data_IF_745613769880
#
_entry.id   IF_745613769880
#
_cell.length_a   1.000
_cell.length_b   1.000
_cell.length_c   1.000
_cell.angle_alpha   90.00
_cell.angle_beta   90.00
_cell.angle_gamma   90.00
#
_symmetry.space_group_name_H-M   'P 1'
#
loop_
_entity.id
_entity.type
_entity.pdbx_description
1 polymer ?
#
# COMPACT_ATOMS: atom_id res chain seq x y z
N UNK A 1 9.50 -9.59 -4.65
CA UNK A 1 9.50 -10.52 -6.03
C UNK A 1 10.09 -9.42 -6.94
N UNK A 2 9.31 -8.10 -7.78
CA UNK A 2 9.82 -7.89 -9.07
C UNK A 2 11.18 -7.23 -8.55
N UNK A 3 11.42 -5.98 -7.58
CA UNK A 3 13.03 -5.60 -7.22
C UNK A 3 13.96 -6.05 -6.91
N UNK A 4 13.70 -7.43 -6.49
CA UNK A 4 14.72 -8.48 -6.08
C UNK A 4 15.39 -9.12 -7.15
N UNK A 5 14.31 -9.75 -8.31
CA UNK A 5 14.38 -10.01 -9.63
C UNK A 5 15.55 -9.43 -10.60
N UNK A 6 14.95 -7.94 -10.60
CA UNK A 6 15.25 -6.61 -11.39
C UNK A 6 16.81 -6.42 -10.92
N UNK A 7 17.09 -6.87 -9.64
CA UNK A 7 18.50 -6.60 -9.14
C UNK A 7 19.54 -7.31 -8.97
N UNK A 8 19.12 -8.93 -9.31
CA UNK A 8 19.64 -9.83 -9.83
C UNK A 8 19.90 -10.72 -8.36
N UNK A 9 18.34 -10.73 -7.59
CA UNK A 9 18.28 -11.81 -6.68
C UNK A 9 17.43 -12.76 -7.29
N UNK A 10 17.61 -13.84 -6.55
CA UNK A 10 16.24 -14.86 -7.10
C UNK A 10 15.09 -14.78 -6.47
N UNK A 11 13.96 -14.57 -6.41
CA UNK A 11 12.92 -14.33 -5.69
C UNK A 11 11.48 -14.80 -5.94
N UNK A 12 10.49 -15.38 -5.48
CA UNK A 12 9.58 -16.31 -5.98
C UNK A 12 8.25 -15.17 -5.08
N UNK A 13 7.10 -15.41 -5.49
CA UNK A 13 5.93 -14.63 -4.88
C UNK A 13 5.03 -15.76 -5.20
N UNK A 14 4.06 -16.23 -3.66
CA UNK A 14 3.11 -17.11 -3.42
C UNK A 14 2.16 -16.29 -2.96
N UNK A 15 0.79 -16.21 -3.77
CA UNK A 15 -0.31 -16.03 -3.29
C UNK A 15 -1.38 -17.07 -3.15
N UNK A 16 -2.21 -17.10 -1.66
CA UNK A 16 -3.10 -18.02 -1.56
C UNK A 16 -4.24 -17.71 -2.55
N UNK A 17 -4.53 -16.68 -2.74
CA UNK A 17 -5.92 -16.60 -3.58
C UNK A 17 -5.22 -15.67 -4.62
N UNK A 18 -6.49 -16.22 -5.86
CA UNK A 18 -6.47 -15.65 -7.17
C UNK A 18 -6.70 -13.99 -6.86
N UNK A 19 -5.96 -12.84 -7.60
CA UNK A 19 -6.07 -11.94 -7.46
C UNK A 19 -7.30 -11.01 -8.36
N UNK A 20 -8.38 -10.35 -7.88
CA UNK A 20 -9.52 -10.16 -8.88
C UNK A 20 -8.82 -8.84 -9.93
N UNK A 21 -7.91 -8.25 -9.39
CA UNK A 21 -7.43 -6.77 -10.03
C UNK A 21 -6.22 -7.37 -11.03
N UNK A 22 -6.40 -8.64 -11.59
CA UNK A 22 -5.54 -9.19 -12.48
C UNK A 22 -3.88 -8.76 -12.27
N UNK A 23 -3.70 -8.20 -11.18
CA UNK A 23 -2.23 -8.63 -10.87
C UNK A 23 -1.28 -9.22 -11.72
N UNK A 24 0.23 -8.91 -12.02
CA UNK A 24 1.23 -10.59 -12.01
C UNK A 24 1.41 -11.38 -10.76
N UNK A 25 0.70 -12.73 -11.26
CA UNK A 25 0.79 -13.77 -9.42
C UNK A 25 2.23 -14.75 -10.30
N UNK A 26 2.83 -15.24 -9.64
CA UNK A 26 3.99 -16.16 -10.03
C UNK A 26 3.58 -17.27 -9.66
N UNK A 27 3.18 -17.80 -8.36
CA UNK A 27 2.49 -18.75 -7.95
C UNK A 27 1.10 -18.90 -7.22
N UNK A 28 0.21 -19.05 -7.96
CA UNK A 28 -0.71 -19.28 -6.80
C UNK A 28 -1.88 -20.18 -6.17
N UNK A 29 -1.79 -20.61 -5.35
CA UNK A 29 -2.63 -21.63 -4.72
C UNK A 29 -4.36 -22.07 -5.54
N UNK A 30 -4.44 -20.65 -5.71
CA UNK A 30 -6.24 -20.82 -6.24
C UNK A 30 -6.78 -21.18 -5.04
N UNK A 31 -6.50 -20.76 -3.51
CA UNK A 31 -7.32 -21.68 -2.65
C UNK A 31 -8.79 -20.86 -2.88
N UNK A 32 -9.92 -21.17 -2.59
CA UNK A 32 -11.24 -20.84 -2.73
C UNK A 32 -11.15 -19.44 -1.36
N UNK A 33 -11.69 -18.21 -1.70
CA UNK A 33 -11.83 -16.94 -0.92
C UNK A 33 -12.87 -17.50 0.49
N UNK A 34 -12.55 -17.09 1.62
CA UNK A 34 -13.56 -17.62 2.35
C UNK A 34 -14.73 -16.72 1.79
N UNK A 35 -15.71 -17.12 1.40
CA UNK A 35 -17.03 -16.45 0.73
C UNK A 35 -18.70 -16.36 1.54
N UNK A 36 -18.50 -16.88 2.59
CA UNK A 36 -19.47 -17.12 3.62
C UNK A 36 -20.06 -15.66 4.01
N UNK A 37 -21.45 -15.23 3.70
CA UNK A 37 -22.06 -13.86 4.36
C UNK A 37 -21.66 -13.66 5.30
N UNK A 38 -22.22 -14.74 6.01
CA UNK A 38 -21.45 -14.62 7.63
C UNK A 38 -19.90 -14.02 7.82
N UNK A 39 -19.19 -14.25 7.25
CA UNK A 39 -18.02 -14.29 7.60
C UNK A 39 -17.61 -12.44 6.87
N UNK A 40 -18.60 -12.04 5.83
CA UNK A 40 -18.50 -10.73 5.31
C UNK A 40 -19.04 -9.79 6.17
N UNK A 41 -19.91 -10.23 6.80
CA UNK A 41 -20.96 -9.57 7.74
C UNK A 41 -20.06 -9.35 9.56
N UNK A 42 -19.57 -10.14 9.71
CA UNK A 42 -18.54 -10.35 10.48
C UNK A 42 -17.39 -9.27 10.56
N UNK A 43 -16.75 -9.49 9.25
CA UNK A 43 -15.25 -8.72 8.88
C UNK A 43 -16.17 -7.16 9.28
N UNK A 44 -17.15 -6.69 8.50
CA UNK A 44 -17.78 -5.33 8.54
C UNK A 44 -18.27 -4.43 10.22
N UNK A 45 -18.40 -5.70 11.41
CA UNK A 45 -18.82 -5.80 12.10
C UNK A 45 -17.78 -5.58 13.45
N UNK A 46 -16.42 -6.17 12.86
CA UNK A 46 -15.43 -5.86 13.62
C UNK A 46 -14.42 -4.66 13.18
N UNK A 47 -14.29 -4.55 12.20
CA UNK A 47 -13.95 -2.85 11.40
C UNK A 47 -14.90 -1.74 12.28
N UNK A 48 -15.76 -1.70 12.03
CA UNK A 48 -17.01 -0.80 12.90
C UNK A 48 -16.21 -0.69 14.37
N UNK A 49 -15.97 -1.60 15.08
CA UNK A 49 -15.81 -1.57 16.71
C UNK A 49 -14.07 -1.52 16.79
N UNK A 50 -13.58 -1.31 15.52
CA UNK A 50 -11.72 -1.04 16.04
C UNK A 50 -11.59 0.62 15.72
N UNK A 51 -12.68 0.67 14.54
CA UNK A 51 -12.11 2.26 14.57
C UNK A 51 -12.89 3.44 15.15
N UNK A 52 -13.00 2.90 16.47
CA UNK A 52 -13.61 3.88 17.64
C UNK A 52 -12.06 3.87 18.48
N UNK A 53 -11.15 2.80 18.48
CA UNK A 53 -10.20 2.81 19.43
C UNK A 53 -9.18 3.62 19.23
N UNK A 54 -8.41 4.27 19.73
CA UNK A 54 -7.30 4.84 19.70
C UNK A 54 -6.35 3.36 20.44
N UNK A 55 -5.62 2.81 19.56
CA UNK A 55 -4.81 1.60 19.71
C UNK A 55 -3.37 2.46 20.22
N UNK A 56 -2.93 1.88 21.43
CA UNK A 56 -1.36 2.30 22.04
C UNK A 56 -0.42 1.30 21.51
N UNK A 57 -1.16 0.11 20.84
CA UNK A 57 -0.34 -0.75 20.70
C UNK A 57 -0.99 -1.60 19.64
N UNK A 58 -0.34 -2.61 18.67
CA UNK A 58 -1.30 -3.05 17.92
C UNK A 58 -1.89 -4.69 18.77
N UNK A 59 -2.98 -4.99 18.72
CA UNK A 59 -3.29 -5.99 19.51
C UNK A 59 -3.09 -7.36 18.71
N UNK A 60 -2.98 -8.53 19.92
CA UNK A 60 -2.20 -9.90 19.08
C UNK A 60 -4.22 -10.50 18.44
N UNK A 61 -4.02 -11.32 17.61
CA UNK A 61 -5.13 -11.52 16.60
C UNK A 61 -5.59 -12.81 17.86
N UNK A 62 -7.00 -12.59 18.00
CA UNK A 62 -7.30 -14.71 18.44
C UNK A 62 -8.65 -14.83 17.61
N UNK A 63 -9.19 -15.99 17.73
CA UNK A 63 -10.33 -16.36 17.13
C UNK A 63 -11.25 -15.85 18.29
N UNK A 64 -12.17 -15.48 17.64
CA UNK A 64 -13.51 -15.17 18.85
C UNK A 64 -13.93 -15.75 19.71
N UNK A 65 -14.48 -17.08 18.94
CA UNK A 65 -15.21 -17.79 19.37
C UNK A 65 -14.36 -19.93 19.19
N UNK A 66 -15.19 -21.12 19.81
CA UNK A 66 -14.33 -22.33 19.38
C UNK A 66 -14.64 -22.15 18.31
N UNK A 67 -15.69 -21.94 17.30
CA UNK A 67 -16.25 -22.10 16.17
C UNK A 67 -15.34 -21.54 15.49
N UNK A 68 -14.84 -19.98 15.12
CA UNK A 68 -13.86 -19.79 14.26
C UNK A 68 -12.75 -20.59 14.86
N UNK A 69 -12.45 -20.81 15.92
CA UNK A 69 -11.02 -22.07 16.04
C UNK A 69 -11.11 -22.89 15.11
N UNK A 70 -11.94 -23.82 15.25
CA UNK A 70 -12.63 -25.18 14.95
C UNK A 70 -12.89 -25.11 12.82
N UNK A 71 -13.03 -23.99 12.61
CA UNK A 71 -12.82 -23.67 11.45
C UNK A 71 -11.43 -23.29 11.00
N UNK A 72 -10.82 -22.51 11.36
CA UNK A 72 -9.29 -22.65 11.20
C UNK A 72 -8.67 -23.81 11.15
N UNK A 73 -8.82 -24.76 12.28
CA UNK A 73 -8.12 -26.05 12.02
C UNK A 73 -8.59 -26.87 10.67
N UNK A 74 -9.70 -27.06 10.36
CA UNK A 74 -10.31 -27.70 9.27
C UNK A 74 -9.57 -27.16 7.75
N UNK A 75 -10.08 -25.59 7.87
CA UNK A 75 -9.22 -24.87 6.91
C UNK A 75 -7.59 -25.28 6.28
N UNK A 76 -6.60 -25.49 7.93
CA UNK A 76 -5.64 -25.87 8.00
C UNK A 76 -5.16 -27.20 7.12
N UNK A 77 -6.04 -28.17 7.79
CA UNK A 77 -6.12 -29.52 7.48
C UNK A 77 -6.46 -29.48 5.93
N UNK A 78 -7.23 -29.14 5.31
CA UNK A 78 -7.78 -29.11 4.07
C UNK A 78 -6.62 -28.41 3.13
N UNK A 79 -6.03 -27.82 3.26
CA UNK A 79 -4.95 -27.21 2.49
C UNK A 79 -3.47 -28.15 2.39
N UNK A 80 -3.44 -28.62 3.71
CA UNK A 80 -1.95 -29.12 4.07
C UNK A 80 -1.35 -29.89 2.84
N UNK A 81 -1.94 -30.87 1.81
CA UNK A 81 -1.65 -31.18 1.06
C UNK A 81 -1.11 -30.30 -0.05
N UNK A 82 -2.38 -29.50 -0.34
CA UNK A 82 -1.74 -28.32 -1.51
C UNK A 82 -0.92 -27.69 -1.25
N UNK A 83 -0.50 -27.62 0.08
CA UNK A 83 0.93 -26.59 0.22
C UNK A 83 2.35 -27.23 0.54
N UNK A 84 2.23 -28.73 0.61
CA UNK A 84 2.98 -29.91 0.65
C UNK A 84 3.59 -30.04 -0.47
N UNK A 85 2.66 -29.92 -1.64
CA UNK A 85 3.01 -30.42 -3.12
C UNK A 85 3.43 -28.93 -3.71
N UNK A 86 3.40 -27.60 -3.26
CA UNK A 86 3.40 -26.91 -3.68
C UNK A 86 4.94 -26.34 -3.07
N UNK A 87 5.58 -26.95 -1.77
CA UNK A 87 6.83 -26.73 -1.24
C UNK A 87 8.09 -27.23 -2.03
N UNK A 88 7.39 -28.67 -2.16
CA UNK A 88 7.61 -30.12 -3.30
C UNK A 88 8.27 -29.63 -4.75
N UNK A 89 7.55 -28.93 -5.58
CA UNK A 89 7.04 -28.54 -6.61
C UNK A 89 8.46 -27.11 -7.15
N UNK A 90 8.04 -26.48 -6.19
CA UNK A 90 8.77 -24.95 -6.20
C UNK A 90 10.21 -25.11 -5.61
N UNK A 91 10.59 -26.19 -5.12
CA UNK A 91 11.50 -26.40 -3.88
C UNK A 91 11.65 -25.31 -2.97
N UNK A 92 10.50 -24.41 -2.83
CA UNK A 92 10.40 -23.66 -1.08
C UNK A 92 11.31 -23.50 -0.11
N UNK A 93 11.70 -24.80 0.25
CA UNK A 93 12.66 -25.05 1.09
C UNK A 93 14.21 -24.66 1.43
N UNK A 94 14.48 -24.16 -0.38
CA UNK A 94 15.76 -23.68 -0.41
C UNK A 94 16.11 -22.23 -0.05
N UNK A 95 14.64 -21.65 0.00
CA UNK A 95 15.47 -20.48 0.52
C UNK A 95 15.34 -20.26 1.53
N UNK A 96 16.69 -19.32 1.89
CA UNK A 96 17.03 -18.95 3.49
C UNK A 96 16.36 -17.63 3.97
N UNK A 97 15.54 -16.74 2.88
CA UNK A 97 14.95 -15.68 3.86
C UNK A 97 13.08 -15.56 3.16
N UNK A 98 12.35 -15.44 4.36
CA UNK A 98 10.79 -15.87 3.64
C UNK A 98 9.97 -14.71 4.63
N UNK A 99 9.43 -13.62 3.27
CA UNK A 99 8.54 -12.70 3.39
C UNK A 99 7.22 -13.22 4.15
N UNK A 100 6.13 -12.43 5.00
CA UNK A 100 5.63 -12.78 5.43
C UNK A 100 4.42 -11.66 5.00
N UNK A 101 3.40 -11.20 4.35
CA UNK A 101 2.88 -10.42 4.10
C UNK A 101 1.64 -10.17 5.32
N UNK A 102 1.41 -9.24 6.03
CA UNK A 102 0.50 -8.96 7.28
C UNK A 102 1.19 -10.17 7.99
N UNK A 103 2.34 -10.88 8.10
CA UNK A 103 2.84 -11.82 9.31
C UNK A 103 1.98 -13.22 8.90
N UNK A 104 1.23 -13.64 8.21
CA UNK A 104 0.49 -14.68 7.63
C UNK A 104 1.06 -15.90 7.23
N UNK A 105 1.39 -16.93 7.19
CA UNK A 105 1.57 -18.08 7.13
C UNK A 105 0.70 -18.96 6.33
N UNK A 106 0.84 -20.02 5.56
CA UNK A 106 -0.01 -20.69 4.65
C UNK A 106 -1.14 -21.16 5.57
N UNK A 107 -0.93 -21.52 6.89
CA UNK A 107 -1.44 -22.08 8.00
C UNK A 107 -1.38 -21.32 9.36
N UNK A 108 -2.84 -21.20 9.84
CA UNK A 108 -3.36 -20.17 10.92
C UNK A 108 -2.61 -20.54 12.09
N UNK A 109 -2.11 -21.60 12.06
CA UNK A 109 -0.89 -22.08 13.52
C UNK A 109 -0.40 -22.31 13.50
N UNK A 110 0.32 -20.97 12.15
CA UNK A 110 2.28 -20.55 12.08
C UNK A 110 3.10 -21.91 11.51
N UNK A 111 2.70 -22.90 11.50
CA UNK A 111 2.96 -24.51 11.56
C UNK A 111 4.53 -24.56 10.50
N UNK A 112 4.23 -23.69 9.25
CA UNK A 112 5.21 -23.83 8.20
C UNK A 112 6.16 -22.74 8.61
N UNK A 113 6.05 -21.75 8.84
CA UNK A 113 6.91 -20.95 9.60
C UNK A 113 7.71 -21.19 11.01
N UNK A 114 6.77 -21.68 11.64
CA UNK A 114 8.04 -22.57 12.80
C UNK A 114 8.83 -23.62 12.59
N UNK A 115 8.77 -24.47 11.31
CA UNK A 115 9.43 -25.36 11.17
C UNK A 115 10.38 -24.61 10.30
N UNK A 116 10.73 -23.72 9.45
CA UNK A 116 11.15 -23.01 8.20
C UNK A 116 11.94 -22.33 9.63
N UNK A 117 11.74 -21.27 10.81
CA UNK A 117 12.31 -20.96 12.29
C UNK A 117 13.63 -22.22 12.45
N UNK A 118 12.84 -23.52 13.04
CA UNK A 118 13.61 -24.13 13.32
C UNK A 118 14.77 -24.85 12.75
N UNK A 119 14.29 -24.96 11.16
CA UNK A 119 15.32 -25.23 9.62
C UNK A 119 16.98 -23.91 9.94
N UNK A 120 16.47 -22.87 10.47
CA UNK A 120 17.39 -21.87 10.45
C UNK A 120 16.75 -20.64 9.71
N UNK A 121 16.37 -20.69 8.90
CA UNK A 121 15.67 -20.04 7.69
C UNK A 121 15.61 -18.29 8.53
N UNK A 122 15.49 -17.08 8.00
CA UNK A 122 14.76 -15.91 8.04
C UNK A 122 13.74 -15.93 7.97
N UNK A 123 13.10 -14.86 9.02
CA UNK A 123 11.44 -14.78 8.59
C UNK A 123 11.45 -12.96 9.01
N UNK A 124 10.59 -12.57 7.73
CA UNK A 124 10.37 -11.33 7.51
C UNK A 124 9.26 -10.86 7.72
N UNK A 125 8.59 -10.23 8.82
CA UNK A 125 6.75 -10.14 8.39
C UNK A 125 6.70 -8.89 7.90
N UNK A 126 5.83 -8.51 6.97
CA UNK A 126 5.32 -7.33 6.15
C UNK A 126 4.05 -6.93 6.63
N UNK A 127 4.15 -5.89 7.19
CA UNK A 127 2.57 -4.84 7.54
C UNK A 127 2.38 -3.69 7.08
N UNK A 128 0.87 -4.15 6.20
CA UNK A 128 0.54 -2.77 5.70
C UNK A 128 -0.90 -2.80 5.96
N UNK A 129 -1.51 -1.58 5.62
CA UNK A 129 -2.92 -1.03 5.89
C UNK A 129 -3.22 -1.35 7.16
N UNK A 130 -4.40 -2.31 6.75
CA UNK A 130 -4.78 -2.67 8.05
C UNK A 130 -4.39 -3.61 9.10
N UNK A 131 -3.10 -4.02 8.95
CA UNK A 131 -3.10 -5.47 9.31
C UNK A 131 -2.49 -5.16 10.87
N UNK A 132 -2.08 -4.23 11.02
CA UNK A 132 -1.83 -3.83 12.94
C UNK A 132 -2.92 -3.47 13.45
N UNK A 133 -3.85 -2.56 12.59
CA UNK A 133 -5.04 -1.33 12.62
C UNK A 133 -5.82 -2.23 13.24
N UNK A 134 -6.02 -3.73 12.28
CA UNK A 134 -7.65 -4.28 12.43
C UNK A 134 -7.87 -5.04 12.59
N UNK A 135 -6.41 -6.48 12.27
CA UNK A 135 -6.81 -7.45 12.42
C UNK A 135 -5.26 -7.71 13.43
N UNK A 136 -4.52 -7.13 13.65
CA UNK A 136 -3.31 -7.46 14.57
C UNK A 136 -2.78 -8.53 14.50
N UNK A 137 -1.46 -9.07 15.97
CA UNK A 137 -0.39 -9.39 15.49
C UNK A 137 -0.78 -10.98 15.47
N UNK A 138 -0.13 -11.94 14.40
CA UNK A 138 0.18 -13.37 14.84
C UNK A 138 1.12 -13.47 16.35
N UNK A 139 0.39 -14.33 17.05
CA UNK A 139 1.68 -14.01 18.28
C UNK A 139 2.75 -15.60 18.10
N UNK A 140 2.66 -16.45 17.31
CA UNK A 140 3.76 -16.77 17.15
C UNK A 140 4.70 -16.26 15.60
N UNK A 141 4.56 -15.70 14.94
CA UNK A 141 4.77 -15.24 14.25
C UNK A 141 5.27 -14.10 14.66
N UNK A 142 5.16 -13.39 15.71
CA UNK A 142 5.92 -11.92 15.84
C UNK A 142 6.58 -12.71 16.75
N UNK A 143 6.91 -13.46 17.40
CA UNK A 143 7.89 -14.18 18.77
C UNK A 143 8.92 -14.94 17.93
N UNK A 144 8.66 -15.27 16.10
CA UNK A 144 9.93 -15.99 15.85
C UNK A 144 10.39 -14.94 14.60
N UNK A 145 9.68 -13.90 14.12
CA UNK A 145 9.78 -12.88 13.22
C UNK A 145 11.51 -12.47 13.56
N UNK A 146 12.53 -11.99 12.89
CA UNK A 146 13.85 -11.59 12.80
C UNK A 146 13.63 -10.29 12.58
N UNK A 147 12.79 -9.81 11.77
CA UNK A 147 12.49 -8.46 11.25
C UNK A 147 11.40 -8.33 10.89
N UNK A 148 10.85 -7.22 11.39
CA UNK A 148 9.73 -6.56 11.00
C UNK A 148 9.39 -4.99 10.53
N UNK A 149 8.98 -5.04 9.18
CA UNK A 149 8.66 -4.17 8.37
C UNK A 149 7.23 -3.26 8.08
N UNK A 150 7.31 -1.86 7.75
CA UNK A 150 6.04 -1.45 7.15
C UNK A 150 6.27 -0.61 6.42
N UNK A 151 5.27 0.18 5.54
CA UNK A 151 5.25 1.08 4.67
C UNK A 151 4.47 1.87 5.46
N UNK A 152 3.56 1.41 6.29
CA UNK A 152 2.50 2.28 7.16
C UNK A 152 3.30 3.27 8.22
N UNK A 153 3.50 4.54 8.03
CA UNK A 153 3.57 5.26 9.18
C UNK A 153 2.74 5.18 10.51
N UNK A 154 1.76 5.49 10.62
CA UNK A 154 0.98 4.38 12.15
C UNK A 154 1.38 3.24 12.45
N UNK A 155 1.68 2.40 12.21
CA UNK A 155 2.44 1.35 12.52
C UNK A 155 3.64 1.83 13.50
N UNK A 156 4.55 2.48 13.28
CA UNK A 156 5.53 2.92 13.85
C UNK A 156 5.23 3.19 14.86
N UNK A 157 3.81 3.62 15.40
CA UNK A 157 3.53 3.73 16.99
C UNK A 157 3.02 2.40 17.78
N UNK A 158 2.73 1.36 16.52
CA UNK A 158 1.65 0.07 16.66
C UNK A 158 2.37 -0.77 17.36
N UNK A 159 3.63 -0.85 17.14
CA UNK A 159 4.55 -2.05 16.90
C UNK A 159 5.68 -1.35 17.53
N UNK A 160 6.58 -1.83 18.35
CA UNK A 160 8.00 -1.56 19.04
C UNK A 160 8.92 -2.58 17.83
N UNK A 161 9.80 -1.83 17.50
CA UNK A 161 11.56 -2.28 16.87
C UNK A 161 10.46 -2.61 14.93
N UNK A 162 9.54 -2.13 14.89
CA UNK A 162 9.11 -2.07 13.21
C UNK A 162 10.21 -1.11 12.57
N UNK A 163 10.44 -1.71 11.34
CA UNK A 163 11.45 -0.23 10.76
C UNK A 163 10.57 -0.54 9.36
N UNK A 164 10.43 1.03 8.92
CA UNK A 164 9.55 1.77 7.90
C UNK A 164 10.40 1.04 6.56
N UNK A 165 9.98 0.97 5.75
CA UNK A 165 10.37 1.00 4.48
C UNK A 165 9.74 1.50 3.41
N UNK A 166 9.88 2.27 2.68
CA UNK A 166 9.52 2.56 1.54
C UNK A 166 8.82 1.60 0.59
N UNK A 167 7.34 2.02 -0.38
CA UNK A 167 7.17 0.57 -0.91
C UNK A 167 8.09 0.95 -1.51
N UNK A 168 8.59 -0.11 -2.75
CA UNK A 168 9.39 0.10 -3.57
C UNK A 168 8.28 0.10 -5.24
N UNK A 169 8.83 0.95 -5.64
CA UNK A 169 8.17 1.53 -7.18
C UNK A 169 8.75 1.33 -8.27
N UNK A 170 8.48 0.78 -9.13
CA UNK A 170 9.05 0.95 -10.62
C UNK A 170 8.43 2.36 -11.67
N UNK A 171 9.17 2.65 -11.68
CA UNK A 171 9.00 3.88 -12.35
C UNK A 171 8.74 3.81 -14.06
N UNK A 172 9.69 2.73 -14.30
CA UNK A 172 10.05 2.30 -15.79
C UNK A 172 8.82 1.94 -16.68
N UNK A 173 7.72 1.16 -15.95
CA UNK A 173 6.43 1.14 -16.44
C UNK A 173 6.06 2.11 -17.38
N UNK A 174 5.74 3.15 -16.28
CA UNK A 174 5.01 4.30 -16.28
C UNK A 174 4.74 5.04 -17.76
N UNK A 175 3.62 5.27 -18.44
CA UNK A 175 3.82 6.24 -19.19
C UNK A 175 4.38 7.72 -19.29
N UNK A 176 5.00 8.36 -19.58
CA UNK A 176 5.80 9.63 -19.80
C UNK A 176 4.12 10.79 -19.79
N UNK A 177 4.78 11.65 -19.25
CA UNK A 177 4.04 13.19 -19.11
C UNK A 177 3.66 13.22 -20.78
N UNK A 178 2.56 13.58 -21.49
CA UNK A 178 2.34 14.25 -22.50
C UNK A 178 2.07 15.54 -22.55
N UNK A 179 2.71 15.81 -23.19
CA UNK A 179 2.28 17.29 -22.87
C UNK A 179 1.28 17.95 -24.45
N UNK A 180 0.29 18.52 -24.25
CA UNK A 180 -0.70 18.46 -24.93
C UNK A 180 -1.09 19.90 -24.94
N UNK A 181 -1.79 20.36 -26.13
CA UNK A 181 -1.46 21.43 -27.23
C UNK A 181 -2.97 22.18 -26.70
N UNK A 182 -3.73 21.67 -26.04
CA UNK A 182 -4.69 22.24 -24.79
C UNK A 182 -4.15 23.16 -24.03
N UNK A 183 -4.44 24.38 -23.83
CA UNK A 183 -4.44 25.66 -22.73
C UNK A 183 -4.84 25.47 -21.35
N UNK A 184 -6.20 24.30 -21.44
CA UNK A 184 -6.76 24.02 -20.36
C UNK A 184 -6.26 23.18 -19.67
N UNK A 185 -5.91 23.59 -18.09
CA UNK A 185 -5.34 22.60 -17.18
C UNK A 185 -6.27 21.23 -17.03
N UNK A 186 -5.67 20.52 -17.55
CA UNK A 186 -6.26 18.99 -16.59
C UNK A 186 -5.88 18.47 -15.47
N UNK A 187 -7.07 18.45 -14.72
CA UNK A 187 -7.03 17.41 -12.98
C UNK A 187 -7.52 16.47 -13.08
N UNK A 188 -6.48 15.63 -12.54
CA UNK A 188 -7.61 14.16 -12.18
C UNK A 188 -7.43 13.64 -10.93
N UNK A 189 -8.66 13.35 -11.12
CA UNK A 189 -9.11 12.03 -9.61
C UNK A 189 -9.24 11.22 -10.30
N UNK A 190 -8.39 9.72 -9.09
CA UNK A 190 -8.32 8.55 -9.53
C UNK A 190 -9.15 7.65 -8.53
N UNK A 191 -10.56 7.71 -7.86
CA UNK A 191 -10.77 7.18 -6.57
C UNK A 191 -10.89 5.97 -6.61
N UNK A 192 -10.59 4.62 -5.94
CA UNK A 192 -10.55 3.04 -5.64
C UNK A 192 -12.20 3.36 -4.73
N UNK A 193 -12.07 4.57 -3.97
CA UNK A 193 -13.26 4.56 -2.96
C UNK A 193 -13.26 5.62 -2.17
N UNK A 194 -14.89 6.33 -2.99
CA UNK A 194 -14.95 8.10 -3.13
C UNK A 194 -14.84 8.26 -1.34
N UNK A 195 -15.47 7.63 -0.31
CA UNK A 195 -15.37 8.23 1.19
C UNK A 195 -14.17 8.36 1.55
N UNK A 196 -13.37 7.04 0.89
CA UNK A 196 -11.85 6.87 2.02
C UNK A 196 -10.56 8.30 1.22
N UNK A 197 -10.86 8.67 -0.03
CA UNK A 197 -10.24 9.97 -0.94
C UNK A 197 -10.93 10.88 -0.91
N UNK A 198 -11.98 10.80 0.05
CA UNK A 198 -13.07 12.43 -0.07
C UNK A 198 -13.28 13.31 -1.23
N UNK A 199 -13.88 12.23 -2.43
CA UNK A 199 -14.58 12.58 -3.14
C UNK A 199 -15.48 13.46 -3.83
N UNK A 200 -16.24 13.07 -2.11
CA UNK A 200 -17.50 14.56 -2.62
C UNK A 200 -16.81 15.62 -1.85
N UNK A 201 -15.95 16.32 -1.06
CA UNK A 201 -15.34 17.27 -1.32
C UNK A 201 -14.40 17.59 -2.42
N UNK A 202 -13.67 17.40 -2.85
CA UNK A 202 -13.20 17.40 -4.08
C UNK A 202 -14.36 17.62 -5.24
N UNK A 203 -15.33 17.20 -5.37
CA UNK A 203 -16.12 17.76 -6.17
C UNK A 203 -16.86 19.17 -5.90
N UNK A 204 -17.29 19.56 -4.46
CA UNK A 204 -17.55 20.67 -4.69
C UNK A 204 -16.71 21.79 -4.76
N UNK A 205 -15.50 21.36 -4.71
CA UNK A 205 -14.12 22.37 -4.66
C UNK A 205 -14.41 22.84 -6.15
N UNK A 206 -14.01 21.80 -7.15
CA UNK A 206 -13.80 21.60 -8.68
C UNK A 206 -15.10 22.92 -9.22
N UNK A 207 -16.23 22.27 -8.72
CA UNK A 207 -17.08 23.03 -9.38
C UNK A 207 -17.64 24.46 -8.67
N UNK A 208 -16.61 24.72 -7.75
CA UNK A 208 -16.10 26.21 -7.29
C UNK A 208 -15.05 26.74 -8.44
N UNK A 209 -14.04 25.92 -8.76
CA UNK A 209 -13.12 26.56 -9.12
C UNK A 209 -13.77 26.80 -11.09
N UNK A 210 -14.24 25.74 -11.28
CA UNK A 210 -14.92 26.08 -12.68
C UNK A 210 -15.47 27.48 -12.89
N UNK A 211 -16.10 28.01 -11.56
CA UNK A 211 -16.59 29.56 -11.21
C UNK A 211 -15.85 30.51 -11.96
N UNK A 212 -14.27 30.15 -11.70
CA UNK A 212 -13.47 31.01 -11.36
C UNK A 212 -12.27 31.06 -13.00
N UNK A 213 -11.93 29.69 -12.88
CA UNK A 213 -11.44 29.45 -14.07
C UNK A 213 -11.59 27.96 -15.27
N UNK A 214 -10.98 28.21 -16.10
CA UNK A 214 -11.70 27.57 -17.17
C UNK A 214 -11.03 25.79 -17.39
N UNK A 215 -11.20 24.74 -16.52
CA UNK A 215 -10.29 23.68 -16.32
C UNK A 215 -10.83 22.34 -17.30
N UNK A 216 -10.48 21.39 -17.49
CA UNK A 216 -10.55 20.20 -17.94
C UNK A 216 -10.31 19.01 -16.29
N UNK A 217 -11.74 18.64 -15.84
CA UNK A 217 -11.74 17.92 -14.76
C UNK A 217 -12.35 16.31 -14.84
N UNK A 218 -11.47 15.45 -14.66
CA UNK A 218 -11.16 14.12 -15.27
C UNK A 218 -11.33 13.13 -13.46
N UNK A 219 -12.27 12.34 -13.70
CA UNK A 219 -13.31 11.71 -12.64
C UNK A 219 -13.01 10.17 -13.08
N UNK A 220 -11.80 9.86 -12.51
CA UNK A 220 -11.33 8.03 -12.96
C UNK A 220 -11.81 7.16 -11.83
N UNK A 221 -13.50 6.63 -12.64
CA UNK A 221 -14.02 4.93 -11.26
C UNK A 221 -14.32 4.07 -11.63
N UNK A 222 -14.06 2.92 -11.62
CA UNK A 222 -14.09 1.32 -12.11
C UNK A 222 -13.65 1.31 -13.58
N UNK A 223 -12.23 1.80 -14.02
CA UNK A 223 -11.80 2.56 -15.18
C UNK A 223 -10.60 1.28 -14.68
N UNK A 224 -10.01 0.35 -16.29
CA UNK A 224 -8.39 -0.31 -16.38
C UNK A 224 -7.38 0.60 -15.58
N UNK A 225 -6.73 -0.04 -15.32
CA UNK A 225 -5.54 0.31 -14.60
C UNK A 225 -4.53 1.22 -15.69
N UNK A 226 -4.65 0.53 -16.60
CA UNK A 226 -4.10 1.17 -18.19
C UNK A 226 -4.53 2.43 -18.51
N UNK A 227 -6.31 2.80 -18.52
CA UNK A 227 -6.88 3.56 -18.95
C UNK A 227 -6.38 4.76 -18.02
N UNK A 228 -6.46 4.22 -16.64
CA UNK A 228 -6.08 5.28 -15.13
C UNK A 228 -4.97 5.73 -15.53
N UNK A 229 -3.66 5.04 -15.86
CA UNK A 229 -2.31 5.53 -16.24
C UNK A 229 -2.12 6.48 -17.10
N UNK A 230 -2.86 6.12 -18.39
CA UNK A 230 -2.87 6.72 -19.62
C UNK A 230 -3.80 8.30 -19.19
N UNK A 231 -4.74 8.40 -18.75
CA UNK A 231 -5.26 9.33 -18.23
C UNK A 231 -4.25 10.57 -17.37
N UNK A 232 -4.24 9.91 -16.10
CA UNK A 232 -2.99 10.58 -15.36
C UNK A 232 -1.51 11.25 -16.66
N UNK A 233 -1.33 10.54 -17.59
CA UNK A 233 0.14 11.13 -18.35
C UNK A 233 -0.55 12.11 -18.67
N UNK A 234 -1.85 12.52 -19.28
CA UNK A 234 -2.27 13.87 -19.52
C UNK A 234 -2.97 14.41 -19.12
N UNK A 235 -2.31 14.13 -17.67
CA UNK A 235 -2.89 15.51 -17.05
C UNK A 235 -1.77 16.13 -15.96
N UNK A 236 -2.54 17.67 -15.76
CA UNK A 236 -1.31 18.85 -15.29
C UNK A 236 -1.48 18.43 -13.88
N UNK A 237 -2.54 18.76 -13.12
CA UNK A 237 -2.39 18.51 -11.56
C UNK A 237 -3.06 17.19 -11.45
N UNK A 238 -2.60 16.13 -10.39
CA UNK A 238 -3.38 15.54 -9.80
C UNK A 238 -4.19 15.36 -8.16
N UNK A 239 -5.14 15.00 -8.06
CA UNK A 239 -5.79 15.13 -6.56
C UNK A 239 -5.86 13.81 -5.96
N UNK A 240 -4.81 13.32 -4.80
CA UNK A 240 -4.95 11.85 -4.58
C UNK A 240 -6.03 11.23 -3.41
N UNK A 241 -5.89 12.33 -2.58
CA UNK A 241 -7.46 12.37 -1.48
C UNK A 241 -7.44 13.93 -0.69
N UNK A 242 -8.45 13.84 -0.43
CA UNK A 242 -8.80 15.13 0.71
C UNK A 242 -9.66 14.70 1.81
N UNK A 243 -9.60 15.29 3.18
CA UNK A 243 -10.63 14.88 3.86
C UNK A 243 -11.06 13.53 4.43
N UNK A 244 -10.75 12.85 3.72
CA UNK A 244 -10.87 10.95 3.97
C UNK A 244 -11.01 10.88 5.43
N UNK A 245 -12.38 10.25 6.09
CA UNK A 245 -12.86 10.07 6.82
C UNK A 245 -12.03 8.88 7.26
N UNK A 246 -11.18 7.67 6.47
CA UNK A 246 -10.51 6.59 6.81
C UNK A 246 -9.30 5.99 6.02
N UNK A 247 -8.54 7.57 5.94
CA UNK A 247 -7.58 7.14 5.19
C UNK A 247 -6.34 6.73 5.94
N UNK A 248 -5.38 6.26 5.86
CA UNK A 248 -3.52 6.43 6.59
C UNK A 248 -3.36 7.60 6.86
N UNK A 249 -2.01 8.08 7.52
CA UNK A 249 -1.94 9.06 7.90
C UNK A 249 -1.28 10.25 6.89
N UNK A 250 -1.45 9.30 5.63
CA UNK A 250 -0.31 9.90 4.26
C UNK A 250 -1.08 9.72 3.02
N UNK A 251 0.00 9.55 2.12
CA UNK A 251 -0.32 9.78 0.34
C UNK A 251 -0.82 7.90 0.13
N UNK A 252 -1.35 7.59 -0.36
CA UNK A 252 -1.39 6.15 -0.87
C UNK A 252 -0.74 6.01 -2.70
N UNK A 253 -1.00 4.76 -3.42
CA UNK A 253 -0.23 4.67 -4.60
C UNK A 253 -0.44 5.81 -5.28
N UNK A 254 -1.76 5.65 -5.36
CA UNK A 254 -2.29 6.71 -6.75
C UNK A 254 -1.51 8.16 -6.94
N UNK A 255 -1.32 8.44 -5.60
CA UNK A 255 -0.36 9.92 -5.81
C UNK A 255 1.14 9.26 -5.60
N UNK A 256 1.58 8.30 -5.37
CA UNK A 256 2.59 7.96 -5.87
C UNK A 256 3.03 8.39 -7.45
N UNK A 257 2.16 6.99 -7.82
CA UNK A 257 2.36 7.43 -9.80
C UNK A 257 2.56 8.71 -9.78
N UNK A 258 1.48 9.51 -9.64
CA UNK A 258 1.33 11.07 -10.65
C UNK A 258 2.66 11.86 -9.80
N UNK A 259 3.40 11.60 -8.54
CA UNK A 259 4.32 12.00 -8.79
C UNK A 259 5.47 11.79 -9.51
N UNK A 260 5.88 10.48 -9.67
CA UNK A 260 6.33 9.55 -10.54
C UNK A 260 6.37 9.87 -12.04
N UNK A 261 5.09 10.48 -12.33
CA UNK A 261 5.21 11.13 -13.53
C UNK A 261 5.60 12.67 -13.73
N UNK A 262 5.46 13.10 -13.01
CA UNK A 262 6.60 14.44 -12.94
C UNK A 262 4.63 15.65 -12.93
N UNK A 263 3.52 14.97 -11.78
CA UNK A 263 2.70 16.07 -11.76
C UNK A 263 2.60 16.24 -10.44
N UNK A 264 2.03 17.77 -9.72
CA UNK A 264 1.74 18.29 -8.47
C UNK A 264 0.91 17.33 -8.15
N UNK A 265 1.00 16.91 -7.02
CA UNK A 265 0.28 16.08 -6.28
C UNK A 265 -0.70 16.42 -4.97
N UNK A 266 -1.89 16.81 -4.81
CA UNK A 266 -2.43 17.16 -3.70
C UNK A 266 -2.66 16.00 -3.12
N UNK A 267 -2.61 15.86 -1.92
CA UNK A 267 -3.20 14.84 -0.65
C UNK A 267 -3.46 15.69 0.18
N UNK A 268 -3.63 14.83 1.67
CA UNK A 268 -4.27 15.22 2.98
C UNK A 268 -2.62 14.48 4.09
N UNK A 269 -2.59 14.90 4.50
CA UNK A 269 -1.63 14.06 5.57
C UNK A 269 -1.60 14.62 7.22
N UNK A 270 -1.30 13.81 8.22
CA UNK A 270 -1.60 14.03 9.34
C UNK A 270 -0.30 14.72 9.55
N UNK A 271 0.09 15.77 10.76
CA UNK A 271 1.23 16.69 10.73
C UNK A 271 1.85 15.89 11.55
N UNK A 272 2.12 14.81 12.31
CA UNK A 272 3.24 13.72 12.75
C UNK A 272 3.75 13.70 11.48
N UNK A 273 2.62 13.02 10.52
CA UNK A 273 3.85 12.04 9.13
C UNK A 273 4.15 13.02 8.37
N UNK A 274 3.39 14.55 8.13
CA UNK A 274 4.00 15.84 7.50
C UNK A 274 5.44 15.94 8.00
N UNK A 275 5.43 16.13 9.14
CA UNK A 275 6.70 16.41 9.85
C UNK A 275 8.00 15.23 9.87
N UNK A 276 7.50 13.94 9.79
CA UNK A 276 8.72 13.04 9.63
C UNK A 276 9.24 12.62 8.24
N UNK A 277 7.95 13.07 6.89
CA UNK A 277 7.97 12.51 6.05
C UNK A 277 9.29 13.28 5.36
N UNK A 278 10.61 12.71 4.55
CA UNK A 278 11.83 13.64 4.67
C UNK A 278 11.67 14.40 3.17
N UNK A 279 11.50 15.33 3.03
CA UNK A 279 11.83 16.36 1.80
C UNK A 279 10.28 16.30 0.90
N UNK A 280 9.11 16.41 1.83
CA UNK A 280 7.92 16.37 1.42
C UNK A 280 7.23 16.75 -0.32
N UNK A 281 7.69 15.84 -0.90
CA UNK A 281 7.19 16.48 -2.19
C UNK A 281 5.51 16.81 -2.50
N UNK A 282 4.51 16.57 -1.64
CA UNK A 282 3.41 16.59 -2.21
C UNK A 282 2.43 18.33 -1.69
N UNK A 283 1.91 18.51 -2.59
CA UNK A 283 1.09 19.72 -2.24
C UNK A 283 -0.23 19.45 -0.89
N UNK A 284 -0.20 19.65 0.29
CA UNK A 284 -0.96 19.00 1.46
C UNK A 284 -2.04 19.75 1.62
N UNK A 285 -3.00 19.19 1.69
CA UNK A 285 -3.95 20.64 2.15
C UNK A 285 -5.11 19.54 3.18
N UNK A 286 -5.69 19.74 3.89
CA UNK A 286 -6.61 18.88 5.03
C UNK A 286 -7.74 19.31 4.66
N UNK A 287 -8.62 20.38 4.03
CA UNK A 287 -9.92 21.27 3.97
C UNK A 287 -10.47 21.49 3.00
N UNK A 288 -11.61 21.84 2.79
CA UNK A 288 -12.08 22.58 1.56
C UNK A 288 -11.38 24.08 0.78
N UNK A 289 -11.58 24.50 1.70
CA UNK A 289 -10.46 26.12 1.35
C UNK A 289 -9.28 26.16 0.78
N UNK A 290 -8.34 25.38 1.98
CA UNK A 290 -6.83 25.14 1.06
C UNK A 290 -6.96 24.11 0.02
N UNK A 291 -7.63 23.16 -0.34
CA UNK A 291 -7.88 22.75 -1.77
C UNK A 291 -8.13 23.86 -2.65
N UNK A 292 -8.97 24.59 -2.67
CA UNK A 292 -9.70 25.35 -3.65
C UNK A 292 -8.42 26.33 -3.46
N UNK A 293 -7.80 27.12 -2.76
CA UNK A 293 -6.66 27.88 -3.04
C UNK A 293 -5.49 27.26 -3.63
N UNK A 294 -4.87 26.16 -2.96
CA UNK A 294 -3.82 25.67 -3.83
C UNK A 294 -4.15 25.13 -5.01
N UNK A 295 -5.11 24.81 -5.67
CA UNK A 295 -5.89 24.53 -7.22
C UNK A 295 -5.83 25.85 -7.80
N UNK A 296 -6.01 26.85 -7.12
CA UNK A 296 -5.87 28.48 -8.06
C UNK A 296 -4.75 28.67 -8.39
N UNK A 297 -3.62 28.57 -7.09
CA UNK A 297 -2.11 28.59 -7.50
C UNK A 297 -1.60 28.02 -8.39
N UNK A 298 -2.19 26.44 -8.77
CA UNK A 298 -1.58 25.45 -9.61
C UNK A 298 -1.57 26.05 -10.60
N UNK A 299 -3.32 25.78 -11.10
CA UNK A 299 -3.57 26.45 -12.12
C UNK A 299 -3.22 27.51 -12.79
N UNK A 300 -3.20 28.70 -12.17
CA UNK A 300 -2.54 30.19 -12.76
C UNK A 300 -0.69 30.00 -12.69
N UNK A 301 -0.26 29.29 -12.18
CA UNK A 301 1.32 29.33 -12.06
C UNK A 301 1.91 27.66 -12.82
N UNK A 302 2.22 27.93 -13.96
CA UNK A 302 2.57 26.86 -14.73
C UNK A 302 4.16 26.18 -14.58
N UNK A 303 4.78 27.39 -14.04
CA UNK A 303 6.20 27.32 -13.59
C UNK A 303 6.18 26.55 -12.27
N UNK A 304 5.49 27.06 -11.37
CA UNK A 304 5.16 26.08 -10.23
C UNK A 304 4.69 24.87 -10.40
N UNK A 305 3.83 24.53 -11.34
CA UNK A 305 3.40 23.30 -11.58
C UNK A 305 4.47 22.12 -11.71
N UNK A 306 5.27 23.16 -12.55
CA UNK A 306 6.65 22.21 -13.05
C UNK A 306 7.82 21.93 -12.08
N UNK A 307 7.71 22.79 -11.39
CA UNK A 307 8.49 22.77 -9.74
C UNK A 307 8.42 21.65 -9.16
N UNK A 308 7.01 21.92 -8.83
CA UNK A 308 7.09 20.55 -8.11
C UNK A 308 6.64 19.27 -8.77
N UNK A 309 6.34 18.87 -10.11
CA UNK A 309 6.51 17.69 -10.94
C UNK A 309 7.69 17.60 -10.69
N UNK A 310 9.06 18.05 -11.35
CA UNK A 310 10.30 17.68 -11.28
C UNK A 310 10.93 17.21 -9.93
N UNK A 311 10.40 17.94 -8.73
CA UNK A 311 10.67 18.06 -7.23
C UNK A 311 9.95 16.21 -7.17
N UNK A 312 9.27 15.98 -7.40
CA UNK A 312 8.38 14.47 -7.20
C UNK A 312 8.76 13.64 -7.48
N UNK A 313 8.83 13.95 -8.48
CA UNK A 313 9.69 12.56 -9.66
C UNK A 313 10.92 12.09 -8.86
N UNK A 314 11.92 13.09 -8.50
CA UNK A 314 12.75 13.15 -8.20
C UNK A 314 12.67 12.43 -6.62
N UNK A 315 11.83 12.82 -6.19
CA UNK A 315 11.38 12.43 -4.64
C UNK A 315 11.36 11.06 -5.02
N UNK A 316 10.25 10.48 -6.07
CA UNK A 316 9.79 9.06 -5.87
C UNK A 316 11.03 8.16 -6.39
N UNK A 317 11.98 8.76 -7.30
CA UNK A 317 13.07 7.66 -7.60
C UNK A 317 14.07 7.72 -6.24
N UNK A 318 14.33 8.73 -5.43
CA UNK A 318 15.09 8.61 -4.06
C UNK A 318 14.32 7.76 -3.10
N UNK A 319 13.40 7.99 -2.53
CA UNK A 319 12.67 7.30 -1.65
C UNK A 319 11.99 5.97 -2.39
N UNK A 320 11.85 5.45 -3.15
CA UNK A 320 11.04 4.48 -3.77
C UNK A 320 11.42 3.64 -4.59
N UNK A 321 12.70 3.93 -5.28
CA UNK A 321 13.01 3.37 -6.80
C UNK A 321 13.52 2.32 -6.35
N UNK A 322 13.61 0.81 -7.00
CA UNK A 322 14.35 -0.18 -6.52
C UNK A 322 15.56 0.01 -5.66
N UNK A 323 16.52 0.54 -6.23
CA UNK A 323 18.03 0.65 -5.73
C UNK A 323 17.46 1.23 -4.44
N UNK A 324 17.20 2.06 -4.23
CA UNK A 324 17.07 2.83 -2.87
C UNK A 324 16.72 2.10 -1.81
N UNK A 325 15.01 1.52 -2.03
CA UNK A 325 14.49 0.28 -1.59
C UNK A 325 15.29 -0.89 -0.86
N UNK A 326 16.01 -1.60 -1.82
CA UNK A 326 16.60 -2.75 -1.49
C UNK A 326 17.79 -2.20 -0.87
N UNK A 327 18.58 -1.15 -1.11
CA UNK A 327 19.98 -1.09 -0.19
C UNK A 327 19.36 -0.44 1.18
N UNK A 328 18.61 0.43 1.56
CA UNK A 328 17.67 -0.01 2.95
C UNK A 328 17.21 -1.24 3.91
N UNK A 329 16.59 -1.72 2.95
CA UNK A 329 16.36 -3.19 2.80
C UNK A 329 17.66 -3.99 3.48
N UNK A 330 18.36 -4.02 2.74
CA UNK A 330 19.56 -4.80 3.36
C UNK A 330 20.34 -4.02 4.40
N UNK A 331 20.36 -3.10 4.80
CA UNK A 331 20.50 -2.26 5.62
C UNK A 331 20.07 -3.00 6.89
N UNK A 332 18.41 -2.68 6.57
CA UNK A 332 18.01 -3.77 8.02
C UNK A 332 18.25 -5.36 8.08
N UNK A 333 18.49 -5.55 7.24
CA UNK A 333 18.65 -7.11 7.44
C UNK A 333 20.19 -7.55 7.99
N UNK A 334 21.24 -6.26 7.89
CA UNK A 334 22.29 -6.42 8.56
C UNK A 334 22.14 -6.37 10.01
N UNK A 335 21.32 -5.28 10.15
CA UNK A 335 21.04 -5.19 11.98
C UNK A 335 20.33 -6.16 12.44
N UNK A 336 19.30 -6.70 11.61
CA UNK A 336 18.77 -7.79 12.30
C UNK A 336 19.31 -9.40 12.14
N UNK A 337 20.56 -8.92 11.70
CA UNK A 337 21.18 -10.45 11.60
C UNK A 337 21.10 -11.67 10.67
N UNK A 338 20.11 -10.94 9.96
CA UNK A 338 19.53 -11.94 8.54
C UNK A 338 20.39 -12.30 7.38
N UNK A 339 21.53 -11.50 7.00
CA UNK A 339 22.77 -11.46 5.95
C UNK A 339 24.02 -10.66 6.67
#
# INVERSE_FOLDING_TARGET
>A
MRMHNKLGDFSRLITLHKNPVTFPEDICLDLPLPGSLLAKKWRKKKVALRKKQNLASAPYFSPKNIFEKIYFRFSDISRSKTVDELLKKYSLDNFEIIHYDGGIDFFRNSKQALRWKSEGKKIVCCYYGSDLRLRGLIRDMHKISDLNITSEFDHLSLLQNIKYLFYPYDTSELPLKVNREDKKVRIVHSPTNRAYKGTELILRVIERVKKNREIDFVLLENVPRDIVLREKSLSDISIDQVGGSMGGTGYGKAGLETLAMGLPTITNMTDDYLNWLPENPFVVVNDEETLFEKLIELIDDYNLRNFIGEKGKLWVKKYHGFDSVNSRLIGYYKEAGIV
#
